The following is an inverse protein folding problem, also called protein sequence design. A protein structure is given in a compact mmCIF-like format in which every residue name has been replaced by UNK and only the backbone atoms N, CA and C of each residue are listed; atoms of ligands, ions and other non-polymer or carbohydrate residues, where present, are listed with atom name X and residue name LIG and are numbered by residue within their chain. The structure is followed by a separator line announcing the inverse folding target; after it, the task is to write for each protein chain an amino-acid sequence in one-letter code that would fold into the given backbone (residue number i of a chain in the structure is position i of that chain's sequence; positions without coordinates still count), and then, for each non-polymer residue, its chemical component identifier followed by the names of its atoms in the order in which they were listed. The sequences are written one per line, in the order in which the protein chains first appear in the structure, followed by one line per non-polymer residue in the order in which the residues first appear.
data_IF_006937196894
#
_entry.id   IF_006937196894
#
_cell.length_a   1.000
_cell.length_b   1.000
_cell.length_c   1.000
_cell.angle_alpha   90.00
_cell.angle_beta   90.00
_cell.angle_gamma   90.00
#
_symmetry.space_group_name_H-M   'P 1'
#
loop_
_entity.id
_entity.type
_entity.pdbx_description
1 polymer ?
#
# COMPACT_ATOMS: atom_id res chain seq x y z
N UNK A 1 60.19 25.37 36.07
CA UNK A 1 60.39 25.18 35.07
C UNK A 1 60.86 24.14 34.35
N UNK A 2 59.91 23.27 33.23
CA UNK A 2 60.09 23.02 32.32
C UNK A 2 58.88 22.64 31.26
N UNK A 3 58.97 24.08 30.49
CA UNK A 3 58.20 24.00 29.02
C UNK A 3 58.47 22.86 28.01
N UNK A 4 57.46 21.86 27.93
CA UNK A 4 57.63 21.22 26.71
C UNK A 4 56.34 21.53 25.69
N UNK A 5 56.42 22.01 25.05
CA UNK A 5 56.29 21.63 23.49
C UNK A 5 54.54 21.05 23.11
N UNK A 6 53.54 22.21 22.70
CA UNK A 6 52.57 21.27 22.15
C UNK A 6 52.91 20.66 20.28
N UNK A 7 52.54 20.07 20.10
CA UNK A 7 52.35 19.51 18.96
C UNK A 7 50.75 19.19 18.45
N UNK A 8 50.19 20.26 17.59
CA UNK A 8 48.90 19.71 16.72
C UNK A 8 49.70 19.20 15.61
N UNK A 9 48.72 17.63 15.44
CA UNK A 9 48.47 17.22 13.94
C UNK A 9 47.43 16.99 13.76
N UNK A 10 46.85 17.54 12.16
CA UNK A 10 45.47 17.40 12.09
C UNK A 10 45.46 16.40 10.78
N UNK A 11 45.03 15.11 10.71
CA UNK A 11 45.00 14.71 9.81
C UNK A 11 43.56 13.67 9.44
N UNK A 12 42.49 13.80 8.79
CA UNK A 12 41.44 13.34 8.88
C UNK A 12 41.86 11.53 8.07
N UNK A 13 40.70 10.68 8.47
CA UNK A 13 40.71 9.79 7.63
C UNK A 13 38.90 8.95 8.08
N UNK A 14 38.20 8.76 7.16
CA UNK A 14 36.90 8.39 6.94
C UNK A 14 36.83 7.12 6.34
N UNK A 15 36.70 6.07 7.32
CA UNK A 15 35.91 4.52 6.62
C UNK A 15 34.38 4.48 6.74
N UNK A 16 33.93 4.89 5.38
CA UNK A 16 32.90 3.69 4.93
C UNK A 16 33.07 2.47 4.64
N UNK A 17 32.58 2.24 5.32
CA UNK A 17 31.61 0.81 4.74
C UNK A 17 30.75 0.41 4.25
N UNK A 18 30.51 0.35 2.94
CA UNK A 18 29.73 0.34 1.89
C UNK A 18 30.27 -1.06 1.09
N UNK A 19 29.29 -1.72 0.63
CA UNK A 19 29.23 -3.04 0.02
C UNK A 19 29.50 -4.66 0.51
N UNK A 20 28.48 -5.43 0.55
CA UNK A 20 27.53 -5.63 -0.09
C UNK A 20 26.47 -7.22 0.70
N UNK A 21 25.22 -6.58 0.03
CA UNK A 21 24.39 -8.55 -0.22
C UNK A 21 23.07 -8.11 -1.19
N UNK A 22 23.46 -8.37 -2.33
CA UNK A 22 22.14 -8.49 -3.33
C UNK A 22 21.46 -9.78 -3.05
N UNK A 23 20.34 -9.86 -3.56
CA UNK A 23 19.87 -9.62 -5.08
C UNK A 23 18.35 -9.87 -4.76
N UNK A 24 17.18 -8.51 -5.41
CA UNK A 24 16.14 -8.60 -5.74
C UNK A 24 15.85 -9.18 -7.21
N UNK A 25 15.12 -9.96 -7.94
CA UNK A 25 14.86 -9.98 -9.24
C UNK A 25 14.17 -8.69 -9.93
N UNK A 26 14.98 -8.04 -10.52
CA UNK A 26 15.00 -6.94 -11.47
C UNK A 26 13.68 -7.29 -12.23
N UNK A 27 12.25 -6.80 -12.02
CA UNK A 27 11.80 -6.96 -12.79
C UNK A 27 11.64 -5.34 -13.92
N UNK A 28 12.26 -5.68 -15.06
CA UNK A 28 11.78 -4.82 -16.46
C UNK A 28 10.76 -3.77 -15.89
N UNK A 29 10.66 -3.00 -15.60
CA UNK A 29 9.66 -2.00 -16.06
C UNK A 29 9.85 -1.30 -17.44
N UNK A 30 9.17 -2.20 -18.08
CA UNK A 30 8.55 -1.46 -19.76
C UNK A 30 7.75 -0.50 -19.20
N UNK A 31 8.13 0.74 -19.59
CA UNK A 31 7.33 1.99 -19.58
C UNK A 31 6.72 2.44 -20.19
N UNK A 32 5.32 1.42 -20.79
CA UNK A 32 4.27 1.99 -21.23
C UNK A 32 3.87 3.11 -20.68
N UNK A 33 3.75 4.50 -21.19
CA UNK A 33 3.32 5.39 -20.54
C UNK A 33 2.47 5.13 -19.64
N UNK A 34 2.31 5.53 -18.40
CA UNK A 34 0.64 5.63 -17.26
C UNK A 34 0.58 7.08 -17.17
N UNK A 35 -0.58 7.39 -18.21
CA UNK A 35 -1.12 9.18 -18.69
C UNK A 35 -1.37 9.20 -17.40
N UNK A 36 -2.00 10.68 -17.08
CA UNK A 36 -2.15 11.55 -15.90
C UNK A 36 -3.55 11.31 -14.56
N UNK A 37 -3.71 10.24 -14.18
CA UNK A 37 -3.28 9.16 -13.29
C UNK A 37 -4.03 8.42 -12.69
N UNK A 38 -4.76 7.94 -13.27
CA UNK A 38 -6.21 7.13 -13.09
C UNK A 38 -5.31 5.89 -11.98
N UNK A 39 -5.30 5.02 -10.77
CA UNK A 39 -4.72 4.40 -10.41
C UNK A 39 -4.95 2.83 -10.74
N UNK A 40 -4.14 2.38 -11.28
CA UNK A 40 -4.38 0.79 -12.18
C UNK A 40 -6.13 0.24 -11.52
N UNK A 41 -6.75 -0.38 -11.83
CA UNK A 41 -7.93 -1.01 -11.39
C UNK A 41 -7.53 -2.30 -10.46
N UNK A 42 -7.52 -2.48 -9.67
CA UNK A 42 -7.28 -3.38 -8.86
C UNK A 42 -8.10 -4.56 -9.37
N UNK A 43 -7.26 -6.47 -9.10
CA UNK A 43 -8.32 -7.41 -9.07
C UNK A 43 -8.81 -7.66 -8.31
N UNK A 44 -10.51 -6.98 -8.78
CA UNK A 44 -11.76 -7.41 -8.04
C UNK A 44 -11.43 -8.62 -7.32
N UNK A 45 -11.38 -10.03 -7.63
CA UNK A 45 -11.39 -10.82 -7.18
C UNK A 45 -10.58 -11.13 -5.96
N UNK A 46 -9.51 -11.57 -5.77
CA UNK A 46 -8.38 -11.27 -5.36
C UNK A 46 -8.26 -10.17 -4.23
N UNK A 47 -8.48 -9.31 -4.62
CA UNK A 47 -8.93 -8.25 -3.50
C UNK A 47 -10.04 -8.32 -2.54
N UNK A 48 -11.49 -8.84 -3.10
CA UNK A 48 -12.13 -9.07 -2.20
C UNK A 48 -11.93 -10.23 -1.32
N UNK A 49 -11.61 -11.51 -1.77
CA UNK A 49 -11.21 -12.34 -1.03
C UNK A 49 -10.46 -12.10 0.16
N UNK A 50 -9.39 -10.89 -0.12
CA UNK A 50 -8.79 -10.76 1.20
C UNK A 50 -9.48 -9.80 1.99
N UNK A 51 -10.30 -9.10 1.67
CA UNK A 51 -10.94 -8.03 2.19
C UNK A 51 -11.99 -8.94 3.05
N UNK A 52 -12.33 -9.80 2.43
CA UNK A 52 -14.09 -10.83 3.12
C UNK A 52 -13.07 -12.08 4.08
N UNK A 53 -11.72 -11.97 4.28
CA UNK A 53 -11.47 -13.45 4.79
C UNK A 53 -12.14 -13.69 6.34
N UNK A 54 -11.98 -12.59 7.14
CA UNK A 54 -12.89 -12.64 8.52
C UNK A 54 -14.56 -12.33 8.18
N UNK A 55 -15.22 -12.89 7.37
CA UNK A 55 -16.37 -12.33 7.38
C UNK A 55 -17.34 -13.59 7.02
N UNK A 56 -18.33 -14.13 7.85
CA UNK A 56 -19.02 -15.47 8.19
C UNK A 56 -19.45 -15.89 6.95
N UNK A 57 -19.73 -15.17 6.63
CA UNK A 57 -20.49 -15.33 5.18
C UNK A 57 -19.77 -14.80 3.94
N UNK A 58 -18.31 -15.14 3.58
CA UNK A 58 -17.56 -15.16 3.00
C UNK A 58 -17.96 -15.03 1.27
N UNK A 59 -18.98 -15.93 0.95
CA UNK A 59 -19.29 -15.30 -0.54
C UNK A 59 -20.71 -14.71 -1.18
N UNK A 60 -21.11 -14.13 0.29
CA UNK A 60 -22.34 -13.20 -0.04
C UNK A 60 -21.37 -11.43 0.37
N UNK A 61 -20.21 -11.77 0.86
CA UNK A 61 -19.50 -10.37 1.20
C UNK A 61 -18.67 -10.26 -0.08
N UNK A 62 -18.16 -11.19 -1.01
CA UNK A 62 -17.05 -11.20 -1.93
C UNK A 62 -18.34 -10.48 -2.80
N UNK A 63 -19.06 -11.20 -2.90
CA UNK A 63 -20.33 -10.73 -4.13
C UNK A 63 -20.08 -9.44 -4.07
N UNK A 64 -20.53 -8.69 -2.73
CA UNK A 64 -20.77 -7.14 -2.67
C UNK A 64 -19.92 -5.99 -3.09
N UNK A 65 -18.59 -6.51 -2.23
CA UNK A 65 -17.36 -6.45 -2.74
C UNK A 65 -17.14 -6.23 -4.25
N UNK A 66 -16.99 -7.22 -4.56
CA UNK A 66 -16.94 -6.89 -6.28
C UNK A 66 -17.86 -6.07 -6.76
N UNK A 67 -19.10 -6.02 -6.50
CA UNK A 67 -20.02 -4.96 -7.58
C UNK A 67 -19.54 -3.53 -6.84
N UNK A 68 -18.87 -3.51 -5.77
CA UNK A 68 -18.13 -2.20 -5.31
C UNK A 68 -16.51 -2.06 -6.18
N UNK A 69 -16.13 -3.06 -5.69
CA UNK A 69 -15.20 -2.65 -6.55
C UNK A 69 -15.76 -2.37 -8.61
N UNK A 70 -16.56 -2.99 -8.62
CA UNK A 70 -16.37 -3.20 -10.32
C UNK A 70 -16.89 -1.42 -10.41
N UNK A 71 -17.66 -0.94 -9.50
CA UNK A 71 -18.10 0.64 -9.51
C UNK A 71 -16.79 1.96 -9.48
N UNK A 72 -16.28 1.06 -8.54
CA UNK A 72 -15.48 2.18 -7.78
C UNK A 72 -13.92 2.07 -7.76
N UNK A 73 -13.75 1.21 -8.75
CA UNK A 73 -11.90 0.91 -8.80
C UNK A 73 -11.35 0.53 -7.47
N UNK A 74 -11.53 0.57 -6.52
CA UNK A 74 -10.69 0.44 -5.12
C UNK A 74 -11.39 -0.69 -4.21
N UNK A 75 -10.84 -1.59 -3.76
CA UNK A 75 -11.27 -2.15 -2.31
C UNK A 75 -9.72 -1.87 -1.32
N UNK A 76 -10.18 -1.37 -0.29
CA UNK A 76 -9.71 -1.49 0.90
C UNK A 76 -8.87 -2.07 1.72
N UNK A 77 -7.98 -1.80 1.79
CA UNK A 77 -6.86 -3.05 2.59
C UNK A 77 -7.68 -3.49 4.08
N UNK A 78 -7.39 -4.70 4.66
CA UNK A 78 -7.82 -5.32 5.36
C UNK A 78 -8.69 -5.83 5.29
N UNK A 79 -9.87 -6.08 6.76
CA UNK A 79 -10.98 -6.78 6.98
C UNK A 79 -12.05 -6.03 7.58
N UNK A 80 -12.02 -4.88 7.88
CA UNK A 80 -12.30 -4.20 8.54
C UNK A 80 -13.16 -2.84 8.58
N UNK A 81 -14.03 -2.18 8.76
CA UNK A 81 -14.30 -1.10 8.75
C UNK A 81 -13.50 0.19 8.71
N UNK A 82 -12.68 0.27 9.65
CA UNK A 82 -12.14 1.39 9.87
C UNK A 82 -10.70 1.88 9.06
N UNK A 83 -10.55 0.72 7.57
CA UNK A 83 -9.91 1.49 6.49
C UNK A 83 -10.78 1.89 5.57
N UNK A 84 -12.05 1.42 5.16
CA UNK A 84 -13.12 2.11 4.56
C UNK A 84 -12.93 3.79 3.55
N UNK A 85 -12.37 4.29 4.67
CA UNK A 85 -12.37 6.24 4.18
C UNK A 85 -11.54 5.77 3.32
N UNK A 86 -10.20 5.17 2.92
CA UNK A 86 -9.20 5.05 2.08
C UNK A 86 -9.18 4.86 0.51
N UNK A 87 -10.93 4.32 0.27
CA UNK A 87 -11.53 4.37 -1.05
C UNK A 87 -12.87 5.27 -0.75
N UNK A 88 -12.90 6.63 -1.08
CA UNK A 88 -14.09 7.62 -0.53
C UNK A 88 -15.77 6.68 -1.63
N UNK A 89 -15.36 6.57 -2.71
CA UNK A 89 -16.63 6.02 -3.57
C UNK A 89 -16.67 4.34 -2.65
N UNK A 90 -16.59 3.89 -2.23
CA UNK A 90 -16.77 2.51 -1.88
C UNK A 90 -17.45 2.82 -0.57
N UNK A 91 -17.04 3.75 0.35
CA UNK A 91 -17.06 3.86 1.68
C UNK A 91 -18.99 4.40 1.86
N UNK A 92 -19.01 5.58 0.88
CA UNK A 92 -20.61 6.51 0.28
C UNK A 92 -21.31 5.71 -0.22
N UNK A 93 -20.88 4.20 -0.46
CA UNK A 93 -21.95 3.61 -1.24
C UNK A 93 -22.94 3.04 -0.08
N UNK A 94 -24.63 3.70 -0.18
CA UNK A 94 -25.73 3.14 0.40
C UNK A 94 -26.57 1.96 -0.25
N UNK A 95 -27.13 1.00 0.20
CA UNK A 95 -28.19 0.56 -0.40
C UNK A 95 -29.58 1.11 -0.38
N UNK A 96 -30.11 1.16 -1.61
CA UNK A 96 -31.40 2.57 -1.39
C UNK A 96 -32.65 2.20 -0.95
N UNK A 97 -32.89 1.13 -0.63
CA UNK A 97 -33.74 0.27 0.12
C UNK A 97 -33.68 0.46 1.63
N UNK A 98 -32.54 0.23 1.84
CA UNK A 98 -32.11 -0.23 3.52
C UNK A 98 -31.59 1.14 4.32
N UNK A 99 -31.00 1.82 3.52
CA UNK A 99 -30.47 3.11 3.65
C UNK A 99 -28.69 2.51 4.48
N UNK A 100 -28.80 1.51 4.51
CA UNK A 100 -27.38 1.22 4.94
C UNK A 100 -26.42 0.64 4.06
N UNK A 101 -24.89 0.87 4.71
CA UNK A 101 -23.52 0.77 3.64
C UNK A 101 -23.88 -0.71 2.82
N UNK A 102 -23.80 -0.14 1.70
CA UNK A 102 -24.13 -1.60 0.38
C UNK A 102 -22.79 -2.39 0.81
N UNK A 103 -21.92 -2.37 0.34
CA UNK A 103 -20.09 -2.37 0.10
C UNK A 103 -19.75 -3.07 1.88
N UNK A 104 -19.07 -4.07 1.92
CA UNK A 104 -18.29 -4.47 3.30
C UNK A 104 -17.11 -3.85 3.86
#
# INVERSE_FOLDING_TARGET
MFLVAVAAAAVAADPQQVQQQQQQPQMRMSSMARSLLQPPKPDCPSSCSVRCGNNWKNEMCNKMCNACCNKCSCVPPGTGQDTRYLCPCYDTIVNPHTGKLKCP
#
